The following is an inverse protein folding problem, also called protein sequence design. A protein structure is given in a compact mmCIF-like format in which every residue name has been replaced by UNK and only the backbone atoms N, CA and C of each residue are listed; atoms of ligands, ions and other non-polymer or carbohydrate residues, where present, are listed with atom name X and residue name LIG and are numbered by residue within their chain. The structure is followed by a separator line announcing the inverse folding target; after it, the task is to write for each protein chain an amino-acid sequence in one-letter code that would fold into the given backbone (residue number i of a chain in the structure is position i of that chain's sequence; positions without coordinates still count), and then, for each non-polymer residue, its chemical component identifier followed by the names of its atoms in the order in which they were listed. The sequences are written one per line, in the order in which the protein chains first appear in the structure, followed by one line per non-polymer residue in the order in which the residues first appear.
data_IF_301917335725
#
_entry.id   IF_301917335725
#
_cell.length_a   1.000
_cell.length_b   1.000
_cell.length_c   1.000
_cell.angle_alpha   90.00
_cell.angle_beta   90.00
_cell.angle_gamma   90.00
#
_symmetry.space_group_name_H-M   'P 1'
#
loop_
_entity.id
_entity.type
_entity.pdbx_description
1 polymer ?
#
# COMPACT_ATOMS: atom_id res chain seq x y z
N UNK A 1 4.31 12.39 -13.40
CA UNK A 1 3.54 11.87 -12.96
C UNK A 1 2.51 12.26 -12.06
N UNK A 2 1.44 12.90 -11.97
CA UNK A 2 0.60 13.51 -11.07
C UNK A 2 -0.14 12.38 -10.59
N UNK A 3 -0.09 11.59 -9.25
CA UNK A 3 -0.91 10.72 -8.89
C UNK A 3 -2.18 11.39 -8.67
N UNK A 4 -3.73 11.19 -8.31
CA UNK A 4 -4.49 11.88 -7.93
C UNK A 4 -5.19 11.24 -7.14
N UNK A 5 -5.25 11.01 -5.68
CA UNK A 5 -5.86 10.07 -5.04
C UNK A 5 -7.25 10.64 -4.58
N UNK A 6 -8.41 9.32 -4.97
CA UNK A 6 -9.69 9.64 -5.08
C UNK A 6 -9.83 8.22 -3.41
N UNK A 7 -11.01 8.80 -2.76
CA UNK A 7 -12.06 7.91 -2.12
C UNK A 7 -12.99 7.28 -2.64
N UNK A 8 -13.09 5.86 -2.76
CA UNK A 8 -13.97 5.51 -3.51
C UNK A 8 -15.29 5.06 -2.74
N UNK A 9 -15.18 5.46 -0.72
CA UNK A 9 -16.35 5.50 0.22
C UNK A 9 -15.85 6.36 0.74
N UNK A 10 -17.56 6.90 1.81
CA UNK A 10 -17.38 7.97 2.35
C UNK A 10 -16.94 7.26 3.72
N UNK A 11 -16.17 7.94 4.50
CA UNK A 11 -15.53 7.89 6.01
C UNK A 11 -16.66 7.30 6.71
N UNK A 12 -18.22 7.58 6.88
CA UNK A 12 -19.17 7.60 7.16
C UNK A 12 -19.77 6.58 7.10
N UNK A 13 -19.63 5.68 6.03
CA UNK A 13 -20.54 4.07 5.83
C UNK A 13 -19.40 3.43 6.27
N UNK A 14 -18.75 3.24 7.23
CA UNK A 14 -17.71 2.33 8.12
C UNK A 14 -19.06 1.64 9.10
N UNK A 15 -19.96 0.44 8.57
CA UNK A 15 -20.71 -0.17 9.68
C UNK A 15 -19.99 -0.61 10.67
N UNK A 16 -20.65 -1.06 11.70
CA UNK A 16 -19.78 -2.24 12.75
C UNK A 16 -19.66 -3.19 12.22
N UNK A 17 -18.92 -4.41 12.37
CA UNK A 17 -18.75 -5.41 11.59
C UNK A 17 -17.56 -5.69 10.29
N UNK A 18 -16.70 -5.02 9.29
CA UNK A 18 -16.41 -4.81 8.65
C UNK A 18 -14.40 -5.22 9.04
N UNK A 19 -14.34 -4.30 10.50
CA UNK A 19 -13.45 -4.25 11.28
C UNK A 19 -12.06 -5.77 11.50
N UNK A 20 -12.96 -6.52 11.00
CA UNK A 20 -12.26 -7.83 11.36
C UNK A 20 -11.12 -7.79 10.57
N UNK A 21 -10.99 -7.14 9.03
CA UNK A 21 -9.76 -7.51 8.04
C UNK A 21 -8.53 -6.81 8.01
N UNK A 22 -8.68 -6.23 9.63
CA UNK A 22 -7.36 -5.18 9.49
C UNK A 22 -6.62 -5.91 10.78
N UNK A 23 -7.16 -7.07 10.75
CA UNK A 23 -6.64 -7.86 11.99
C UNK A 23 -5.36 -8.47 11.75
N UNK A 24 -4.10 -8.24 10.62
CA UNK A 24 -2.98 -8.77 10.82
C UNK A 24 -1.77 -7.75 10.43
N UNK A 25 -1.55 -6.76 11.48
CA UNK A 25 -0.97 -5.67 11.35
C UNK A 25 0.52 -6.23 11.77
N UNK A 26 0.93 -6.95 12.14
CA UNK A 26 2.21 -7.12 12.82
C UNK A 26 2.82 -7.94 11.67
N UNK A 27 2.92 -8.75 10.95
CA UNK A 27 3.55 -9.00 9.66
C UNK A 27 4.03 -7.83 9.00
N UNK A 28 3.37 -6.91 8.23
CA UNK A 28 3.63 -6.67 7.36
C UNK A 28 5.23 -5.06 7.18
N UNK A 29 5.34 -4.90 8.85
CA UNK A 29 6.99 -4.47 8.91
C UNK A 29 7.63 -5.00 8.72
N UNK A 30 7.89 -6.51 8.69
CA UNK A 30 9.34 -7.16 8.49
C UNK A 30 9.84 -7.64 6.79
N UNK A 31 8.93 -6.87 5.74
CA UNK A 31 9.33 -7.07 4.46
C UNK A 31 9.62 -5.71 4.14
N UNK A 32 10.51 -5.34 4.56
CA UNK A 32 11.18 -3.71 4.30
C UNK A 32 12.22 -3.78 3.29
N UNK A 33 11.75 -4.96 2.22
CA UNK A 33 12.80 -4.54 1.05
C UNK A 33 12.01 -4.97 -0.62
N UNK A 34 11.09 -5.51 -0.79
CA UNK A 34 10.35 -5.05 -2.14
C UNK A 34 9.55 -4.24 -2.16
N UNK A 35 10.06 -2.83 -2.37
CA UNK A 35 9.46 -1.57 -2.91
C UNK A 35 8.96 -1.97 -4.10
N UNK A 36 7.34 -1.22 -4.44
CA UNK A 36 7.11 -1.48 -5.74
C UNK A 36 7.29 -0.65 -6.95
N UNK A 37 9.08 -0.16 -6.88
CA UNK A 37 9.34 -0.14 -7.75
C UNK A 37 10.23 -1.32 -8.13
N UNK A 38 10.10 -2.68 -7.67
CA UNK A 38 10.70 -4.11 -7.89
C UNK A 38 9.66 -4.44 -9.00
N UNK A 39 8.52 -3.81 -9.25
CA UNK A 39 7.50 -4.00 -10.51
C UNK A 39 7.62 -3.40 -11.60
N UNK A 40 8.43 -2.48 -11.41
CA UNK A 40 9.04 -1.78 -12.97
C UNK A 40 10.00 -2.41 -13.44
N UNK A 41 10.48 -3.62 -12.30
CA UNK A 41 11.76 -4.41 -12.93
C UNK A 41 11.00 -5.38 -13.80
N UNK A 42 9.95 -5.57 -13.34
CA UNK A 42 8.68 -6.77 -14.91
C UNK A 42 8.95 -6.28 -15.83
N UNK A 43 8.56 -5.22 -16.14
CA UNK A 43 8.54 -4.11 -17.41
C UNK A 43 9.58 -4.38 -18.47
N UNK A 44 11.08 -3.65 -17.50
CA UNK A 44 11.94 -4.24 -18.67
C UNK A 44 11.76 -5.57 -18.84
N UNK A 45 12.18 -6.97 -17.91
CA UNK A 45 12.09 -8.39 -18.31
C UNK A 45 11.47 -8.74 -20.02
N UNK A 46 9.59 -7.89 -19.34
CA UNK A 46 9.07 -8.54 -20.09
C UNK A 46 9.18 -8.00 -21.57
N UNK A 47 10.28 -6.42 -21.58
CA UNK A 47 10.85 -6.11 -22.82
C UNK A 47 11.80 -7.09 -23.45
N UNK A 48 12.66 -7.93 -23.04
CA UNK A 48 13.29 -8.87 -23.27
C UNK A 48 12.59 -10.07 -23.68
N UNK A 49 11.45 -10.23 -23.76
CA UNK A 49 11.06 -11.78 -24.19
C UNK A 49 11.11 -11.69 -25.62
N UNK A 50 11.16 -12.87 -25.96
CA UNK A 50 11.35 -13.31 -27.36
C UNK A 50 10.09 -13.65 -28.16
N UNK A 51 8.88 -14.05 -27.57
CA UNK A 51 7.55 -14.45 -27.38
C UNK A 51 6.61 -13.74 -26.73
N UNK A 52 5.33 -14.21 -27.00
CA UNK A 52 4.14 -14.11 -25.57
C UNK A 52 4.21 -14.72 -24.73
N UNK A 53 3.97 -16.62 -25.21
CA UNK A 53 4.69 -17.15 -23.87
C UNK A 53 5.64 -16.99 -23.14
N UNK A 54 6.79 -16.90 -23.37
CA UNK A 54 7.82 -16.49 -22.51
C UNK A 54 7.44 -14.66 -21.40
N UNK A 55 7.10 -13.77 -22.10
CA UNK A 55 6.27 -12.14 -21.48
C UNK A 55 5.21 -12.89 -20.42
N UNK A 56 4.61 -13.77 -20.54
CA UNK A 56 3.25 -14.32 -20.05
C UNK A 56 4.02 -14.97 -18.51
N UNK A 57 4.92 -16.48 -18.98
CA UNK A 57 5.92 -16.58 -17.75
C UNK A 57 6.54 -16.19 -17.00
N UNK A 58 7.27 -14.47 -17.37
CA UNK A 58 7.61 -13.89 -16.31
C UNK A 58 6.48 -13.27 -15.46
N UNK A 59 5.66 -12.72 -16.35
CA UNK A 59 4.64 -11.61 -15.40
C UNK A 59 4.25 -12.45 -14.66
N UNK A 60 3.56 -14.08 -14.57
CA UNK A 60 3.15 -15.12 -13.35
C UNK A 60 4.50 -14.96 -12.96
N UNK A 61 5.79 -15.04 -13.37
CA UNK A 61 6.72 -15.80 -12.23
C UNK A 61 6.53 -14.19 -11.03
N UNK A 62 6.07 -13.03 -12.09
CA UNK A 62 6.57 -11.57 -10.99
C UNK A 62 5.43 -11.57 -10.17
N UNK A 63 4.25 -11.89 -10.56
CA UNK A 63 2.84 -11.69 -9.43
C UNK A 63 2.88 -12.91 -8.43
N UNK A 64 3.53 -13.92 -8.87
CA UNK A 64 3.69 -15.34 -7.61
C UNK A 64 4.54 -14.34 -6.79
N UNK A 65 6.05 -13.82 -7.19
CA UNK A 65 6.94 -13.20 -6.07
C UNK A 65 6.41 -12.17 -4.96
N UNK A 66 5.43 -10.97 -5.78
CA UNK A 66 4.67 -10.53 -5.59
C UNK A 66 4.07 -10.69 -4.15
N UNK A 67 2.68 -12.12 -4.62
CA UNK A 67 2.45 -12.05 -3.84
C UNK A 67 3.18 -13.31 -2.69
N UNK A 68 4.10 -13.71 -3.07
CA UNK A 68 4.47 -14.53 -1.68
C UNK A 68 5.18 -13.08 -0.77
N UNK A 69 5.69 -12.20 -1.42
CA UNK A 69 5.67 -11.06 -0.32
C UNK A 69 4.63 -10.78 0.39
N UNK A 70 3.24 -9.87 -0.16
CA UNK A 70 2.17 -10.11 0.32
C UNK A 70 1.10 -10.98 1.35
N UNK A 71 1.25 -11.97 1.44
CA UNK A 71 0.86 -13.49 1.74
C UNK A 71 1.19 -12.89 3.28
N UNK A 72 -0.23 -13.12 3.86
CA UNK A 72 -0.06 -13.61 5.06
C UNK A 72 -0.45 -14.85 5.91
N UNK A 73 -0.99 -15.71 5.17
CA UNK A 73 -0.96 -17.23 5.43
C UNK A 73 0.84 -17.91 5.84
N UNK A 74 0.86 -19.32 6.07
CA UNK A 74 2.17 -19.62 6.00
C UNK A 74 2.64 -20.03 4.45
N UNK A 75 4.02 -19.26 4.42
CA UNK A 75 4.85 -18.90 3.50
C UNK A 75 5.38 -20.42 3.03
N UNK A 76 5.58 -20.99 4.01
CA UNK A 76 6.33 -22.91 3.56
C UNK A 76 4.73 -23.27 2.57
N UNK A 77 3.89 -23.31 2.73
CA UNK A 77 2.16 -23.65 2.06
C UNK A 77 2.62 -22.85 1.12
N UNK A 78 2.07 -21.88 0.56
CA UNK A 78 2.73 -21.02 -0.92
C UNK A 78 3.51 -21.56 -1.32
N UNK A 79 4.67 -21.55 -1.31
CA UNK A 79 6.19 -22.10 -1.82
C UNK A 79 5.72 -23.60 -2.25
N UNK A 80 5.39 -23.94 -1.87
CA UNK A 80 4.96 -25.81 -1.60
C UNK A 80 4.23 -26.01 -2.97
N UNK A 81 2.89 -25.11 -2.73
CA UNK A 81 1.94 -25.24 -3.51
C UNK A 81 2.34 -24.59 -5.14
N UNK A 82 3.11 -23.40 -5.17
CA UNK A 82 3.65 -23.03 -6.22
C UNK A 82 4.36 -24.20 -7.05
N UNK A 83 5.16 -24.72 -6.95
CA UNK A 83 5.80 -26.13 -7.30
C UNK A 83 5.20 -27.69 -7.42
N UNK A 84 3.83 -26.99 -7.37
CA UNK A 84 2.89 -28.13 -7.41
C UNK A 84 2.69 -29.60 -6.39
N UNK A 85 3.40 -29.14 -5.48
CA UNK A 85 2.87 -30.33 -3.94
C UNK A 85 1.99 -29.88 -3.14
N UNK A 86 1.02 -30.96 -2.79
CA UNK A 86 -0.01 -30.48 -2.04
C UNK A 86 0.23 -30.46 -0.48
N UNK A 87 0.55 -28.98 -0.47
CA UNK A 87 0.50 -29.44 0.91
C UNK A 87 -0.36 -28.24 1.51
N UNK A 88 -1.55 -28.22 2.24
CA UNK A 88 -2.54 -27.77 3.15
C UNK A 88 -2.49 -27.76 4.53
N UNK A 89 -0.81 -27.70 4.70
CA UNK A 89 -0.90 -27.58 6.83
C UNK A 89 0.08 -26.14 6.73
N UNK A 90 -0.32 -25.40 8.44
CA UNK A 90 0.93 -24.78 7.87
C UNK A 90 2.30 -25.14 8.88
N UNK A 91 3.05 -24.63 8.29
CA UNK A 91 4.42 -25.40 9.21
C UNK A 91 4.87 -24.94 10.18
N UNK A 92 4.21 -23.86 11.05
CA UNK A 92 4.55 -24.23 12.38
C UNK A 92 5.96 -22.83 12.19
N UNK A 93 6.83 -22.84 11.49
CA UNK A 93 8.55 -22.00 11.10
C UNK A 93 8.41 -20.91 10.69
N UNK A 94 7.62 -20.86 9.85
CA UNK A 94 7.79 -19.17 8.89
C UNK A 94 7.40 -17.92 9.84
N UNK A 95 8.02 -16.94 9.04
CA UNK A 95 7.38 -15.94 9.92
C UNK A 95 6.09 -15.31 10.03
N UNK A 96 5.02 -15.74 8.99
CA UNK A 96 4.02 -15.76 9.43
C UNK A 96 2.80 -16.65 9.86
N UNK A 97 3.51 -17.59 10.42
CA UNK A 97 2.96 -18.94 11.50
C UNK A 97 3.36 -18.17 12.91
N UNK A 98 5.06 -17.83 13.41
CA UNK A 98 5.40 -17.48 14.36
C UNK A 98 5.41 -16.11 15.09
N UNK A 99 4.56 -15.28 13.70
CA UNK A 99 4.46 -13.83 14.03
C UNK A 99 3.41 -13.41 15.25
N UNK A 100 3.02 -13.47 16.30
CA UNK A 100 2.42 -13.13 17.15
C UNK A 100 1.33 -11.99 16.31
N UNK A 101 0.26 -12.12 16.36
CA UNK A 101 -0.93 -11.37 15.27
C UNK A 101 -1.24 -9.94 17.19
N UNK A 102 -0.66 -9.54 17.15
CA UNK A 102 -0.98 -8.10 17.60
C UNK A 102 -1.45 -7.31 16.73
N UNK A 103 -3.39 -7.50 16.47
CA UNK A 103 -4.05 -6.69 16.20
C UNK A 103 -4.62 -5.48 17.06
N UNK A 104 -3.66 -4.40 16.31
CA UNK A 104 -3.50 -2.83 16.41
C UNK A 104 -5.25 -2.38 15.94
N UNK A 105 -5.81 -1.84 16.25
CA UNK A 105 -6.63 -0.89 15.97
C UNK A 105 -6.12 0.27 15.56
N UNK A 106 -6.04 0.51 14.28
CA UNK A 106 -5.50 1.74 13.35
C UNK A 106 -6.97 2.66 12.84
N UNK A 107 -7.63 2.78 13.35
CA UNK A 107 -9.04 3.61 13.02
C UNK A 107 -8.84 4.82 12.84
N UNK A 108 -8.06 5.88 13.84
CA UNK A 108 -7.71 6.65 13.91
C UNK A 108 -6.92 7.07 12.97
N UNK A 109 -5.76 6.62 12.74
CA UNK A 109 -4.73 6.96 11.52
C UNK A 109 -5.12 6.69 9.91
N UNK A 110 -5.87 5.72 10.15
CA UNK A 110 -7.24 5.70 8.80
C UNK A 110 -7.59 7.13 8.61
N UNK A 111 -8.68 7.20 9.97
CA UNK A 111 -9.41 8.18 9.37
C UNK A 111 -8.69 9.72 9.30
N UNK A 112 -7.66 9.93 9.82
CA UNK A 112 -6.51 11.08 9.94
C UNK A 112 -5.95 11.16 8.54
N UNK A 113 -5.47 10.03 7.74
CA UNK A 113 -5.19 9.75 6.31
C UNK A 113 -6.17 10.30 5.30
N UNK A 114 -7.25 9.61 5.41
CA UNK A 114 -8.45 9.52 4.92
C UNK A 114 -8.72 11.27 4.26
N UNK A 115 -9.18 11.81 6.01
CA UNK A 115 -9.47 12.98 5.51
C UNK A 115 -8.54 14.36 5.51
N UNK A 116 -7.30 13.84 5.22
CA UNK A 116 -5.75 14.75 4.88
C UNK A 116 -6.09 15.15 3.77
N UNK A 117 -6.19 13.71 2.71
CA UNK A 117 -6.23 13.51 1.30
C UNK A 117 -7.83 14.11 0.82
N UNK A 118 -8.49 14.14 1.81
CA UNK A 118 -10.01 14.63 1.36
C UNK A 118 -9.68 16.53 1.46
N UNK A 119 -9.06 16.59 2.35
CA UNK A 119 -8.92 18.01 2.34
C UNK A 119 -7.72 18.83 1.53
N UNK A 120 -6.93 17.88 1.16
CA UNK A 120 -6.15 18.28 0.23
C UNK A 120 -6.28 17.95 -1.91
N UNK A 121 -7.76 18.12 -1.55
CA UNK A 121 -9.25 18.22 -2.94
C UNK A 121 -8.21 16.89 -3.69
N UNK A 122 -7.64 15.71 -3.24
CA UNK A 122 -7.33 14.37 -4.47
C UNK A 122 -6.43 14.51 -5.57
N UNK A 123 -5.83 15.79 -5.43
CA UNK A 123 -4.83 16.41 -6.64
C UNK A 123 -3.47 16.07 -6.37
N UNK A 124 -3.27 15.63 -5.29
CA UNK A 124 -1.66 14.94 -5.31
C UNK A 124 -1.77 13.59 -4.82
N UNK A 125 -0.58 13.10 -4.91
CA UNK A 125 -0.22 11.61 -4.87
C UNK A 125 0.09 11.73 -2.85
N UNK A 126 0.05 10.59 -2.62
CA UNK A 126 0.27 10.26 -1.36
C UNK A 126 1.45 10.99 -0.34
N UNK A 127 2.15 11.14 -0.86
CA UNK A 127 3.76 12.12 -0.59
C UNK A 127 2.74 13.64 0.17
N UNK A 128 1.68 14.20 -0.76
CA UNK A 128 1.72 15.72 0.28
C UNK A 128 0.72 15.83 1.18
N UNK A 129 -0.59 14.74 1.40
CA UNK A 129 -0.93 14.53 2.44
C UNK A 129 0.26 13.82 3.82
N UNK A 130 0.67 12.98 3.66
CA UNK A 130 1.71 12.52 4.54
C UNK A 130 2.59 13.49 5.19
N UNK A 131 3.08 14.75 4.35
CA UNK A 131 3.73 15.79 4.82
C UNK A 131 3.22 16.67 5.35
N UNK A 132 1.84 16.63 5.25
CA UNK A 132 0.77 17.67 6.00
C UNK A 132 0.58 17.18 7.18
N UNK A 133 0.17 15.57 7.39
CA UNK A 133 0.10 14.79 8.43
C UNK A 133 1.35 15.01 9.50
N UNK A 134 2.30 15.33 9.10
CA UNK A 134 4.01 15.08 9.87
C UNK A 134 4.10 16.07 10.16
N UNK A 135 3.56 17.52 9.59
CA UNK A 135 3.73 18.96 10.37
C UNK A 135 4.61 19.65 9.32
N UNK A 136 4.67 18.99 8.17
CA UNK A 136 6.20 19.92 6.93
C UNK A 136 5.49 21.33 6.83
N UNK A 137 6.29 22.05 6.27
CA UNK A 137 6.63 23.49 6.27
C UNK A 137 7.15 23.64 4.93
N UNK A 138 7.04 22.47 3.78
CA UNK A 138 7.74 22.59 2.98
C UNK A 138 7.03 23.91 1.50
N UNK A 139 7.30 24.48 0.86
CA UNK A 139 6.78 25.39 -0.08
C UNK A 139 5.41 25.29 -0.73
N UNK A 140 5.26 23.90 -1.01
CA UNK A 140 4.00 23.89 -2.08
C UNK A 140 3.27 23.42 -0.48
N UNK A 141 3.42 23.34 0.64
CA UNK A 141 2.12 23.16 2.00
C UNK A 141 1.53 24.63 2.10
N UNK A 142 2.86 25.35 2.16
CA UNK A 142 2.37 26.69 2.67
C UNK A 142 1.98 27.64 1.09
N UNK A 143 1.97 27.70 0.41
CA UNK A 143 1.90 28.36 -0.58
C UNK A 143 0.19 27.71 -0.76
N UNK A 144 -0.38 26.34 -0.63
CA UNK A 144 -1.44 25.85 -0.59
C UNK A 144 -2.33 26.19 0.81
N UNK A 145 -2.15 26.78 1.65
CA UNK A 145 -2.54 27.08 2.86
C UNK A 145 -3.01 25.43 3.59
N UNK A 146 -1.76 24.72 3.28
CA UNK A 146 -2.43 23.09 3.99
C UNK A 146 -1.60 23.39 5.12
N UNK A 147 -1.23 24.25 5.62
CA UNK A 147 -0.42 24.15 7.00
C UNK A 147 -0.92 24.76 7.59
N UNK A 148 -2.84 24.95 7.30
CA UNK A 148 -3.81 25.70 7.99
C UNK A 148 -4.52 24.49 8.37
N UNK A 149 -4.29 23.33 8.26
CA UNK A 149 -5.31 22.38 8.13
C UNK A 149 -5.31 21.63 9.90
N UNK A 150 -6.42 21.76 10.34
CA UNK A 150 -6.51 21.60 11.54
C UNK A 150 -5.89 20.08 11.99
N UNK A 151 -5.32 19.29 10.66
CA UNK A 151 -4.85 17.70 10.68
C UNK A 151 -3.45 18.07 10.38
N UNK A 152 -2.72 19.57 10.29
CA UNK A 152 -1.24 19.60 10.32
C UNK A 152 -0.55 19.34 11.00
N UNK A 153 0.15 18.16 11.29
CA UNK A 153 1.06 17.97 12.52
C UNK A 153 0.66 17.09 13.27
N UNK A 154 -0.72 16.13 12.77
CA UNK A 154 -1.46 15.08 13.87
C UNK A 154 -0.72 13.92 13.63
N UNK A 155 -0.07 13.78 12.67
CA UNK A 155 0.46 12.43 12.64
C UNK A 155 2.19 12.59 12.61
N UNK A 156 2.60 13.46 13.40
CA UNK A 156 4.14 13.27 13.69
C UNK A 156 5.04 12.40 14.40
N UNK A 157 4.00 11.42 15.19
CA UNK A 157 4.27 10.50 15.92
C UNK A 157 4.62 9.05 15.00
N UNK A 158 4.30 9.36 13.51
CA UNK A 158 4.93 8.39 12.70
C UNK A 158 5.61 8.72 11.62
N UNK A 159 6.67 7.62 10.97
CA UNK A 159 7.59 8.23 9.73
C UNK A 159 6.69 8.38 8.84
N UNK A 160 7.15 8.76 7.44
CA UNK A 160 6.91 9.27 6.60
C UNK A 160 6.45 7.89 5.65
N UNK A 161 7.43 6.86 5.93
CA UNK A 161 7.34 5.30 5.48
C UNK A 161 6.43 4.36 6.27
N UNK A 162 6.03 4.41 7.48
CA UNK A 162 4.83 4.08 8.09
C UNK A 162 3.78 4.79 7.64
N UNK A 163 3.27 5.82 7.11
CA UNK A 163 2.20 6.71 6.42
C UNK A 163 2.01 5.90 5.10
N UNK A 164 3.52 5.96 4.32
CA UNK A 164 3.38 5.14 3.12
C UNK A 164 2.78 4.27 3.12
N UNK A 165 3.49 2.57 3.77
CA UNK A 165 2.43 2.06 3.83
C UNK A 165 1.30 1.59 4.73
N UNK A 166 0.68 2.55 5.14
CA UNK A 166 -0.55 2.81 5.98
C UNK A 166 -1.64 3.01 4.74
N UNK A 167 -0.95 3.89 3.36
CA UNK A 167 -2.07 4.29 2.38
C UNK A 167 -1.84 2.93 1.45
N UNK A 168 -0.40 2.42 0.93
CA UNK A 168 -0.53 1.04 0.46
C UNK A 168 -1.50 0.09 0.85
N UNK A 169 -1.29 -0.07 2.23
CA UNK A 169 -2.51 -1.08 2.67
C UNK A 169 -3.83 -0.45 2.47
N UNK A 170 -4.35 0.45 2.20
CA UNK A 170 -5.45 1.62 1.99
C UNK A 170 -5.80 0.95 0.80
N UNK A 171 -5.02 1.49 -0.31
CA UNK A 171 -5.23 0.77 -1.82
C UNK A 171 -5.37 -0.77 -1.75
N UNK A 172 -4.35 -1.14 -1.46
CA UNK A 172 -4.82 -2.65 -1.21
C UNK A 172 -5.89 -3.08 -0.83
N UNK A 173 -6.50 -2.68 -0.18
CA UNK A 173 -8.01 -2.82 0.10
C UNK A 173 -9.36 -2.18 -0.56
N UNK A 174 -8.62 -1.24 -1.73
CA UNK A 174 -10.16 -0.09 -2.30
C UNK A 174 -10.46 0.61 -1.05
N UNK A 175 -9.40 1.43 -0.64
CA UNK A 175 -10.40 2.38 0.65
C UNK A 175 -9.85 3.81 -0.31
N UNK A 176 -8.52 3.49 -0.80
CA UNK A 176 -8.13 4.64 -1.85
C UNK A 176 -7.78 4.27 -2.88
N UNK A 177 -8.28 4.78 -4.07
CA UNK A 177 -7.48 4.55 -5.73
C UNK A 177 -6.71 5.65 -6.26
N UNK A 178 -5.35 5.08 -6.84
CA UNK A 178 -4.55 6.20 -7.47
C UNK A 178 -5.17 6.16 -8.83
N UNK A 179 -5.41 7.54 -8.85
CA UNK A 179 -5.85 7.69 -10.26
C UNK A 179 -4.37 8.70 -11.77
N UNK A 180 -3.74 8.26 -12.03
CA UNK A 180 -2.67 8.89 -12.54
C UNK A 180 -3.24 9.67 -14.15
N UNK A 181 -3.12 10.78 -13.65
CA UNK A 181 -2.96 11.37 -15.01
C UNK A 181 -2.00 11.92 -15.71
N UNK A 182 -2.06 11.43 -16.85
CA UNK A 182 -0.72 11.56 -17.97
C UNK A 182 -1.30 12.94 -18.49
N UNK A 183 -0.62 13.82 -17.98
CA UNK A 183 0.18 15.31 -18.19
C UNK A 183 0.71 15.52 -19.27
N UNK A 184 0.91 14.68 -19.49
CA UNK A 184 2.18 14.86 -20.83
C UNK A 184 1.20 15.54 -22.21
N UNK A 185 0.37 16.45 -22.32
CA UNK A 185 0.32 17.20 -23.11
C UNK A 185 1.32 18.66 -23.49
N UNK A 186 2.19 18.27 -24.39
CA UNK A 186 3.08 19.15 -24.64
C UNK A 186 2.51 18.98 -26.34
N UNK A 187 1.95 19.87 -27.14
CA UNK A 187 1.41 20.52 -28.24
C UNK A 187 1.51 19.82 -29.10
#
# INVERSE_FOLDING_TARGET
MCNTLWMSKEPRVLLPGKWVMWKRWTAFNLLANYQISDITKADFYCSEAKNETQRKAIMDSFMAAQKYCFLATCRRRFLLQYFGEEWNIDCGNCDNCTAVKNERDLSKEVFLLLSCIKSCGGRWGLNLPIDVLRGSRAKKIVDNNYDKLQMHGCGKDYSSNWWKALGGLLIAHDYLKETVRDTFRFV
#
